data_IF_203021730237
#
_entry.id   IF_203021730237
#
_cell.length_a   1.000
_cell.length_b   1.000
_cell.length_c   1.000
_cell.angle_alpha   90.00
_cell.angle_beta   90.00
_cell.angle_gamma   90.00
#
_symmetry.space_group_name_H-M   'P 1'
#
loop_
_entity.id
_entity.type
_entity.pdbx_description
1 polymer ?
#
# COMPACT_ATOMS: atom_id res chain seq x y z
N UNK A 1 -11.79 -4.56 -3.96
CA UNK A 1 -10.52 -5.23 -3.20
C UNK A 1 -9.51 -4.16 -3.83
N UNK A 2 -8.67 -3.33 -2.74
CA UNK A 2 -7.56 -2.63 -3.96
C UNK A 2 -6.51 -3.08 -3.89
N UNK A 3 -5.65 -3.00 -4.78
CA UNK A 3 -4.26 -3.53 -5.17
C UNK A 3 -3.15 -2.96 -3.87
N UNK A 4 -3.43 -2.01 -3.08
CA UNK A 4 -3.29 -1.81 -1.71
C UNK A 4 -3.21 -2.71 -0.69
N UNK A 5 -4.97 -3.35 -1.08
CA UNK A 5 -4.83 -4.36 0.78
C UNK A 5 -4.58 -5.81 0.23
N UNK A 6 -4.45 -5.92 -1.30
CA UNK A 6 -3.25 -7.14 -1.46
C UNK A 6 -2.24 -7.01 -0.94
N UNK A 7 -1.90 -5.67 -0.95
CA UNK A 7 0.22 -5.61 -0.83
C UNK A 7 0.05 -5.65 0.53
N UNK A 8 -1.05 -5.05 1.22
CA UNK A 8 -1.24 -5.44 3.08
C UNK A 8 -1.11 -6.56 3.29
N UNK A 9 -2.23 -7.53 2.53
CA UNK A 9 -2.20 -9.42 2.71
C UNK A 9 -0.86 -9.42 2.90
N UNK A 10 -0.38 -9.42 1.89
CA UNK A 10 1.07 -10.36 1.73
C UNK A 10 1.83 -9.14 3.05
N UNK A 11 2.13 -8.13 2.88
CA UNK A 11 2.90 -8.07 4.60
C UNK A 11 2.21 -8.75 6.06
N UNK A 12 0.98 -8.66 6.07
CA UNK A 12 1.09 -9.65 7.01
C UNK A 12 1.53 -11.06 7.21
N UNK A 13 1.45 -10.98 5.88
CA UNK A 13 1.75 -12.54 6.10
C UNK A 13 2.82 -12.74 6.17
N UNK A 14 4.15 -12.06 5.55
CA UNK A 14 5.19 -11.78 6.13
C UNK A 14 6.13 -11.45 7.52
N UNK A 15 4.96 -10.88 8.36
CA UNK A 15 5.55 -10.72 9.91
C UNK A 15 4.84 -11.49 10.56
N UNK A 16 4.11 -12.77 9.96
CA UNK A 16 3.60 -13.78 10.43
C UNK A 16 4.46 -14.75 10.61
N UNK A 17 5.63 -15.29 9.49
CA UNK A 17 6.38 -15.45 8.96
C UNK A 17 7.70 -15.24 10.00
N UNK A 18 7.81 -13.85 10.09
CA UNK A 18 9.08 -13.10 10.89
C UNK A 18 8.74 -13.66 12.55
N UNK A 19 7.39 -13.85 13.09
CA UNK A 19 7.03 -14.66 14.21
C UNK A 19 7.28 -15.68 14.17
N UNK A 20 6.90 -16.69 13.27
CA UNK A 20 7.66 -18.09 13.53
C UNK A 20 9.21 -18.18 13.24
N UNK A 21 9.89 -17.76 12.69
CA UNK A 21 11.07 -17.84 12.51
C UNK A 21 11.73 -17.46 13.86
N UNK A 22 11.11 -15.81 14.53
CA UNK A 22 11.33 -16.22 16.16
C UNK A 22 11.19 -17.08 16.99
N UNK A 23 10.19 -17.70 16.66
CA UNK A 23 9.36 -19.14 17.84
C UNK A 23 10.57 -20.15 17.55
N UNK A 24 11.20 -20.29 16.03
CA UNK A 24 12.28 -21.08 15.99
C UNK A 24 13.60 -21.14 16.42
N UNK A 25 13.81 -19.40 16.45
CA UNK A 25 14.98 -18.93 17.32
C UNK A 25 15.03 -19.20 18.18
N UNK A 26 13.87 -19.32 18.97
CA UNK A 26 13.46 -19.51 20.80
C UNK A 26 14.12 -20.64 21.11
N UNK A 27 13.21 -21.56 20.39
CA UNK A 27 13.09 -23.36 20.63
C UNK A 27 14.34 -23.40 20.46
N UNK A 28 15.44 -22.76 19.95
CA UNK A 28 16.61 -23.01 19.49
C UNK A 28 17.40 -22.53 20.61
N UNK A 29 17.01 -21.31 20.96
CA UNK A 29 18.17 -21.06 22.26
C UNK A 29 17.27 -21.05 23.06
N UNK A 30 16.32 -22.03 23.85
CA UNK A 30 16.19 -22.40 24.91
C UNK A 30 17.15 -23.92 25.80
N UNK A 31 17.63 -24.05 24.16
CA UNK A 31 19.27 -24.92 24.65
C UNK A 31 20.10 -24.83 25.37
N UNK A 32 20.37 -23.77 25.26
CA UNK A 32 21.46 -23.03 26.24
C UNK A 32 20.97 -23.01 27.78
N UNK A 33 20.16 -23.15 28.42
CA UNK A 33 19.80 -23.96 29.70
C UNK A 33 20.29 -24.96 30.33
N UNK A 34 20.58 -25.86 29.55
CA UNK A 34 21.20 -27.04 29.63
C UNK A 34 22.30 -27.45 30.27
N UNK A 35 23.12 -28.26 31.06
CA UNK A 35 24.66 -28.56 30.95
C UNK A 35 25.34 -29.68 30.51
N UNK A 36 25.95 -28.87 29.70
CA UNK A 36 26.74 -29.60 28.78
C UNK A 36 27.97 -30.00 29.47
N UNK A 37 28.05 -31.16 29.58
CA UNK A 37 29.58 -31.49 30.32
C UNK A 37 30.58 -32.02 29.22
N UNK A 38 30.33 -32.30 27.72
CA UNK A 38 31.43 -32.78 27.28
C UNK A 38 31.62 -32.20 26.02
N UNK A 39 32.94 -31.88 25.30
CA UNK A 39 33.58 -31.11 24.60
C UNK A 39 32.74 -31.02 22.69
N UNK A 40 32.09 -31.88 22.64
CA UNK A 40 31.33 -32.13 21.56
C UNK A 40 29.86 -31.73 21.96
N UNK A 41 29.58 -31.64 23.23
CA UNK A 41 27.74 -31.11 23.75
C UNK A 41 28.27 -29.71 23.50
N UNK A 42 29.65 -29.03 24.27
CA UNK A 42 29.76 -27.12 23.83
C UNK A 42 30.20 -26.91 22.36
N UNK A 43 30.49 -28.05 22.08
CA UNK A 43 30.66 -27.53 20.43
C UNK A 43 28.99 -27.91 19.51
N UNK A 44 28.59 -28.45 19.99
CA UNK A 44 26.72 -28.50 19.76
C UNK A 44 26.52 -27.55 19.82
N UNK A 45 26.32 -26.83 21.29
CA UNK A 45 25.87 -25.29 21.79
C UNK A 45 26.03 -24.23 21.25
N UNK A 46 27.58 -24.40 20.51
CA UNK A 46 27.82 -22.95 19.97
C UNK A 46 26.99 -23.32 18.70
N UNK A 47 27.15 -24.27 17.87
CA UNK A 47 26.53 -24.06 16.36
C UNK A 47 24.89 -23.82 16.63
N UNK A 48 24.51 -24.06 17.83
CA UNK A 48 23.04 -23.94 17.84
C UNK A 48 22.85 -22.27 18.46
N UNK A 49 23.55 -21.85 19.21
CA UNK A 49 23.68 -19.98 19.24
C UNK A 49 24.24 -19.69 18.47
N UNK A 50 24.78 -19.73 17.29
CA UNK A 50 25.20 -18.99 15.94
C UNK A 50 23.99 -19.47 15.01
N UNK A 51 23.43 -20.67 14.96
CA UNK A 51 21.86 -20.85 14.16
C UNK A 51 20.59 -19.57 15.10
N UNK A 52 20.28 -19.82 15.96
CA UNK A 52 19.60 -18.83 16.37
C UNK A 52 20.07 -17.14 16.56
N UNK A 53 20.93 -17.01 16.38
CA UNK A 53 21.57 -15.77 15.89
C UNK A 53 20.93 -15.77 14.46
N UNK A 54 21.73 -16.45 13.69
CA UNK A 54 21.05 -16.27 12.09
C UNK A 54 19.66 -15.86 11.97
N UNK A 55 18.65 -16.98 12.48
CA UNK A 55 17.20 -16.61 12.71
C UNK A 55 17.19 -15.63 12.75
N UNK A 56 17.76 -14.99 14.45
CA UNK A 56 16.80 -13.44 14.76
C UNK A 56 17.23 -12.49 13.35
N UNK A 57 18.26 -12.75 13.01
CA UNK A 57 18.61 -11.93 11.92
C UNK A 57 17.40 -11.93 10.68
N UNK A 58 17.64 -12.95 10.25
CA UNK A 58 16.15 -13.36 8.98
C UNK A 58 14.91 -12.91 9.62
N UNK A 59 14.55 -13.12 10.57
CA UNK A 59 13.24 -12.65 11.28
C UNK A 59 13.39 -10.74 10.73
N UNK A 60 14.60 -10.07 11.30
CA UNK A 60 14.50 -9.23 11.16
C UNK A 60 14.41 -8.18 9.58
N UNK A 61 15.34 -9.19 8.91
CA UNK A 61 14.95 -8.55 7.06
C UNK A 61 13.50 -9.16 6.91
N UNK A 62 12.81 -10.03 7.42
CA UNK A 62 11.58 -10.15 6.61
C UNK A 62 10.44 -9.38 7.56
N UNK A 63 10.97 -9.01 8.91
CA UNK A 63 9.79 -7.70 8.94
C UNK A 63 10.49 -6.14 8.68
N UNK A 64 11.03 -5.98 7.70
CA UNK A 64 11.74 -5.25 7.10
C UNK A 64 11.31 -4.79 5.87
N UNK A 65 11.12 -6.22 5.33
CA UNK A 65 10.31 -6.29 3.85
C UNK A 65 9.00 -6.01 4.34
N UNK A 66 8.37 -6.52 5.62
CA UNK A 66 6.83 -6.24 5.76
C UNK A 66 6.09 -4.96 6.07
N UNK A 67 7.51 -3.87 6.61
CA UNK A 67 7.40 -3.02 6.34
C UNK A 67 7.82 -2.04 5.08
N UNK A 68 8.24 -2.38 4.11
CA UNK A 68 8.46 -1.49 3.04
C UNK A 68 7.42 -2.66 2.09
N UNK A 69 6.48 -3.17 2.04
CA UNK A 69 5.42 -3.66 1.79
C UNK A 69 3.96 -2.75 2.20
N UNK A 70 4.32 -2.37 3.05
CA UNK A 70 3.40 -1.24 3.96
C UNK A 70 3.56 -0.25 2.96
N UNK A 71 4.68 0.75 3.14
CA UNK A 71 4.81 2.06 3.14
C UNK A 71 4.62 2.12 1.57
N UNK A 72 5.14 0.78 0.70
CA UNK A 72 4.28 0.93 -1.03
C UNK A 72 2.77 0.64 -1.26
N UNK A 73 2.03 0.00 0.32
CA UNK A 73 0.71 0.05 0.22
C UNK A 73 -0.03 1.50 -0.22
N UNK A 74 0.71 2.13 1.06
CA UNK A 74 0.56 3.24 1.30
C UNK A 74 0.79 4.43 0.23
N UNK A 75 1.87 4.01 -0.51
CA UNK A 75 2.03 4.97 -1.92
C UNK A 75 1.63 4.80 -3.25
N UNK A 76 0.74 3.51 -3.32
CA UNK A 76 -0.67 3.23 -4.17
C UNK A 76 -1.96 3.49 -3.46
N UNK A 77 -1.77 3.50 -2.29
CA UNK A 77 -3.75 4.27 -2.20
C UNK A 77 -3.42 5.80 -2.52
N UNK A 78 -2.76 6.43 -1.92
CA UNK A 78 -1.88 7.81 -2.51
C UNK A 78 -2.02 7.95 -3.73
N UNK A 79 -1.43 7.16 -5.07
CA UNK A 79 -1.41 7.11 -6.25
C UNK A 79 -2.94 7.33 -6.83
N UNK A 80 -4.08 6.12 -6.47
CA UNK A 80 -4.98 6.01 -6.71
C UNK A 80 -5.96 6.74 -6.63
N UNK A 81 -5.63 7.58 -5.13
CA UNK A 81 -6.37 8.62 -4.80
C UNK A 81 -6.54 9.90 -5.96
N UNK A 82 -5.23 10.25 -6.02
CA UNK A 82 -4.77 11.38 -6.70
C UNK A 82 -5.39 10.87 -7.85
N UNK A 83 -5.62 9.69 -9.58
CA UNK A 83 -6.03 9.39 -10.24
C UNK A 83 -7.26 9.22 -9.99
N UNK A 84 -8.13 9.19 -9.04
CA UNK A 84 -9.59 9.20 -9.33
C UNK A 84 -10.19 11.03 -8.65
N UNK A 85 -8.98 11.66 -8.49
CA UNK A 85 -9.39 13.21 -8.11
C UNK A 85 -9.74 14.14 -9.16
N UNK A 86 -8.01 13.25 -10.02
CA UNK A 86 -8.27 13.96 -11.50
C UNK A 86 -8.73 13.47 -12.76
N UNK A 87 -9.39 12.33 -12.18
CA UNK A 87 -10.95 11.88 -13.45
C UNK A 87 -12.15 12.65 -13.08
N UNK A 88 -11.96 12.70 -12.07
CA UNK A 88 -13.92 13.63 -11.49
C UNK A 88 -13.27 15.29 -11.64
N UNK A 89 -12.35 15.68 -11.94
CA UNK A 89 -11.51 17.12 -12.11
C UNK A 89 -12.23 16.99 -13.61
N UNK A 90 -11.63 16.05 -14.92
CA UNK A 90 -11.64 16.19 -16.06
C UNK A 90 -13.23 15.76 -16.36
N UNK A 91 -13.93 14.78 -15.98
CA UNK A 91 -15.61 15.25 -15.80
C UNK A 91 -16.23 16.24 -15.38
N UNK A 92 -15.96 16.89 -14.42
CA UNK A 92 -16.26 18.23 -14.13
C UNK A 92 -16.33 18.97 -15.15
N UNK A 93 -14.60 19.17 -15.80
CA UNK A 93 -14.11 19.83 -16.48
C UNK A 93 -15.31 19.83 -18.13
N UNK A 94 -15.47 18.35 -18.03
CA UNK A 94 -16.50 18.27 -19.57
C UNK A 94 -17.99 18.65 -19.07
N UNK A 95 -18.64 18.50 -17.99
CA UNK A 95 -19.87 18.43 -18.05
C UNK A 95 -20.32 20.32 -17.97
N UNK A 96 -19.00 21.11 -17.63
CA UNK A 96 -19.29 22.88 -18.02
C UNK A 96 -18.87 22.82 -19.00
N UNK A 97 -18.18 22.52 -19.72
CA UNK A 97 -17.81 22.24 -21.37
C UNK A 97 -19.42 22.43 -21.69
N UNK A 98 -19.89 21.17 -21.53
CA UNK A 98 -21.32 20.71 -22.11
C UNK A 98 -22.12 22.14 -21.92
N UNK A 99 -22.11 22.55 -20.81
CA UNK A 99 -23.69 23.00 -20.27
C UNK A 99 -23.37 24.54 -21.29
N UNK A 100 -22.03 25.01 -21.09
CA UNK A 100 -21.32 26.10 -21.96
C UNK A 100 -22.38 26.11 -23.45
N UNK A 101 -21.86 25.10 -24.14
CA UNK A 101 -22.47 24.63 -25.53
C UNK A 101 -23.79 24.92 -25.85
N UNK A 102 -24.51 24.20 -24.66
CA UNK A 102 -25.56 24.55 -24.62
C UNK A 102 -26.82 25.43 -24.14
N UNK A 103 -25.92 26.33 -23.25
CA UNK A 103 -26.17 28.02 -23.18
C UNK A 103 -25.65 28.86 -24.90
N UNK A 104 -24.45 28.53 -25.37
CA UNK A 104 -24.38 29.17 -26.58
C UNK A 104 -25.48 29.01 -27.59
N UNK A 105 -25.97 27.83 -27.65
CA UNK A 105 -26.95 27.34 -28.59
C UNK A 105 -28.34 27.99 -28.70
N UNK A 106 -28.46 27.92 -27.00
CA UNK A 106 -29.86 28.96 -26.91
C UNK A 106 -29.83 30.05 -26.59
N UNK A 107 -29.08 30.64 -26.80
CA UNK A 107 -28.28 32.57 -26.86
C UNK A 107 -28.78 32.37 -28.50
N UNK A 108 -28.10 32.01 -29.28
CA UNK A 108 -28.23 31.92 -30.74
C UNK A 108 -29.89 31.76 -31.11
N UNK A 109 -30.64 31.06 -30.44
CA UNK A 109 -31.84 30.74 -30.72
C UNK A 109 -32.68 31.57 -30.64
N UNK A 110 -32.26 32.45 -29.82
CA UNK A 110 -33.65 33.94 -29.38
C UNK A 110 -33.72 34.61 -30.25
N UNK A 111 -35.26 34.45 -30.95
CA UNK A 111 -35.68 35.18 -31.97
C UNK A 111 -35.08 36.78 -31.56
N UNK A 112 -34.58 37.45 -32.97
CA UNK A 112 -34.51 38.95 -32.65
C UNK A 112 -35.87 39.65 -32.96
N UNK A 113 -36.48 39.53 -31.78
CA UNK A 113 -37.48 40.60 -31.17
C UNK A 113 -36.95 41.89 -30.56
N UNK A 114 -36.47 42.79 -31.13
CA UNK A 114 -36.40 44.25 -30.66
C UNK A 114 -35.43 44.93 -32.16
N UNK A 115 -36.16 45.49 -32.70
CA UNK A 115 -36.00 46.26 -33.98
C UNK A 115 -37.29 46.58 -34.95
N UNK A 116 -38.51 46.56 -34.91
CA UNK A 116 -39.31 47.19 -35.86
C UNK A 116 -40.44 47.62 -34.88
N UNK A 117 -40.07 48.64 -34.17
CA UNK A 117 -40.75 49.71 -34.04
C UNK A 117 -41.13 50.69 -35.25
N UNK A 118 -41.99 50.06 -35.92
CA UNK A 118 -41.84 51.07 -37.03
C UNK A 118 -43.47 52.46 -36.14
N UNK A 119 -41.99 53.84 -36.37
CA UNK A 119 -43.11 54.50 -36.05
C UNK A 119 -44.25 54.85 -37.39
N UNK A 120 -44.90 55.00 -37.23
CA UNK A 120 -45.90 56.06 -38.01
C UNK A 120 -47.66 55.90 -37.75
#
# INVERSE_FOLDING_TARGET
MSDADEIRAVARQASTVAGEIRRAAWRIGTADAVEWRSAGAVQYRKRLHEKAGRLNNLAREVDGMAGALHRYATAVEVGQAALTDAAMDAVGAFHDAAKGVGRAIAETSRPLTSGFGLRR
#
